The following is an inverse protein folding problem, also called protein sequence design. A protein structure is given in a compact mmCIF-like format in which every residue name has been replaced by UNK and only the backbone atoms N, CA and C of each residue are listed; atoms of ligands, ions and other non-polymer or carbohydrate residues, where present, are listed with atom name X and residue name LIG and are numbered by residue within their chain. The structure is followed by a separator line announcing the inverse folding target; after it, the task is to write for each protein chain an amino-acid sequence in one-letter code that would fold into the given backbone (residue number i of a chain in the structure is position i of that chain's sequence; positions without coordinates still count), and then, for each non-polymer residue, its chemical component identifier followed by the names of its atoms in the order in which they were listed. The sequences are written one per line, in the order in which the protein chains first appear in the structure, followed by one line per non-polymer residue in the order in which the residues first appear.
data_IF_865544071198
#
_entry.id   IF_865544071198
#
_cell.length_a   1.000
_cell.length_b   1.000
_cell.length_c   1.000
_cell.angle_alpha   90.00
_cell.angle_beta   90.00
_cell.angle_gamma   90.00
#
_symmetry.space_group_name_H-M   'P 1'
#
loop_
_entity.id
_entity.type
_entity.pdbx_description
1 polymer ?
#
# COMPACT_ATOMS: atom_id res chain seq x y z
N UNK A 1 4.58 8.06 3.57
CA UNK A 1 5.80 8.34 3.10
C UNK A 1 5.76 8.52 2.05
N UNK A 2 5.07 9.36 1.43
CA UNK A 2 4.00 9.37 -0.68
C UNK A 2 5.60 9.87 -1.43
N UNK A 3 6.00 10.99 -0.70
CA UNK A 3 7.05 11.45 -1.26
C UNK A 3 8.25 10.93 -1.99
N UNK A 4 9.17 9.89 -0.88
CA UNK A 4 10.03 8.80 -1.44
C UNK A 4 9.50 8.14 -2.44
N UNK A 5 8.21 7.46 -2.49
CA UNK A 5 8.20 6.50 -3.47
C UNK A 5 7.95 7.35 -4.77
N UNK A 6 7.00 8.57 -4.74
CA UNK A 6 7.30 9.30 -5.89
C UNK A 6 8.51 9.25 -6.29
N UNK A 7 9.59 9.82 -5.91
CA UNK A 7 11.44 10.29 -6.30
C UNK A 7 11.71 8.51 -6.74
N UNK A 8 11.29 7.63 -6.58
CA UNK A 8 11.59 5.79 -6.62
C UNK A 8 11.20 6.11 -8.12
N UNK A 9 9.91 5.91 -8.26
CA UNK A 9 8.85 5.45 -9.31
C UNK A 9 9.58 6.62 -10.82
N UNK A 10 10.09 8.07 -10.38
CA UNK A 10 10.36 8.74 -11.43
C UNK A 10 11.94 8.55 -11.92
N UNK A 11 13.06 8.28 -10.64
CA UNK A 11 14.56 8.37 -10.74
C UNK A 11 15.28 7.03 -10.51
N UNK A 12 14.32 5.84 -10.35
CA UNK A 12 15.09 4.57 -10.32
C UNK A 12 14.15 3.51 -10.46
N UNK A 13 13.67 3.13 -11.82
CA UNK A 13 13.11 2.90 -12.19
C UNK A 13 13.30 1.18 -12.79
N UNK A 14 14.52 0.89 -11.99
CA UNK A 14 15.28 -0.13 -12.25
C UNK A 14 15.15 -1.18 -10.46
N UNK A 15 15.30 -0.12 -9.38
CA UNK A 15 15.33 -0.71 -8.12
C UNK A 15 13.71 -1.41 -8.22
N UNK A 16 13.92 -2.41 -7.82
CA UNK A 16 12.48 -2.80 -7.13
C UNK A 16 11.99 -2.24 -5.77
N UNK A 17 11.21 -2.47 -5.65
CA UNK A 17 10.57 -0.97 -4.29
C UNK A 17 9.68 -2.31 -3.99
N UNK A 18 9.50 -2.46 -2.06
CA UNK A 18 8.32 -3.29 -1.79
C UNK A 18 7.55 -2.24 -0.87
N UNK A 19 6.29 -1.41 -0.97
CA UNK A 19 5.76 -0.16 -0.15
C UNK A 19 4.63 -0.82 0.65
N UNK A 20 4.82 -1.02 1.71
CA UNK A 20 4.04 -1.47 2.93
C UNK A 20 3.31 -0.28 3.77
N UNK A 21 1.99 -0.72 3.54
CA UNK A 21 1.25 0.59 4.39
C UNK A 21 0.02 0.25 5.03
N UNK A 22 0.79 0.14 6.54
CA UNK A 22 -0.36 -0.25 7.93
C UNK A 22 -1.67 0.94 8.08
N UNK A 23 -2.44 1.39 8.01
CA UNK A 23 -3.91 2.22 8.46
C UNK A 23 -4.69 1.87 9.46
N UNK A 24 -5.60 2.02 10.12
CA UNK A 24 -6.56 1.62 11.25
C UNK A 24 -7.35 0.72 9.99
N UNK A 25 -7.84 1.71 8.98
CA UNK A 25 -8.97 1.14 8.09
C UNK A 25 -8.73 2.17 6.43
N UNK A 26 -9.70 1.80 5.36
CA UNK A 26 -9.61 2.53 4.59
C UNK A 26 -9.87 4.22 4.60
N UNK A 27 -10.88 4.71 5.71
CA UNK A 27 -11.07 5.87 5.99
C UNK A 27 -10.16 6.69 6.18
N UNK A 28 -8.74 5.74 6.69
CA UNK A 28 -7.67 6.50 7.55
C UNK A 28 -6.85 6.56 6.32
N UNK A 29 -6.58 5.49 5.10
CA UNK A 29 -6.06 5.62 4.28
C UNK A 29 -5.90 6.37 3.28
N UNK A 30 -4.74 7.78 3.66
CA UNK A 30 -4.87 8.88 2.96
C UNK A 30 -3.61 8.41 1.89
N UNK A 31 -4.22 8.99 0.29
CA UNK A 31 -3.32 9.38 -0.16
C UNK A 31 -3.37 7.25 -1.10
N UNK A 32 -4.44 6.07 -0.53
CA UNK A 32 -4.18 5.00 -1.54
C UNK A 32 -4.65 4.93 -2.57
N UNK A 33 -5.36 5.53 -3.43
CA UNK A 33 -5.53 5.57 -5.10
C UNK A 33 -4.23 6.09 -5.95
N UNK A 34 -3.51 6.81 -5.25
CA UNK A 34 -2.22 7.27 -5.55
C UNK A 34 -1.04 6.42 -5.35
N UNK A 35 -1.07 5.73 -4.68
CA UNK A 35 0.11 4.54 -4.05
C UNK A 35 -0.43 3.46 -5.10
N UNK A 36 -1.66 3.08 -4.99
CA UNK A 36 -2.43 1.67 -5.97
C UNK A 36 -1.77 2.34 -7.60
N UNK A 37 -2.05 3.81 -7.89
CA UNK A 37 -1.80 3.73 -9.86
C UNK A 37 -0.44 3.48 -9.45
N UNK A 38 0.35 4.87 -8.87
CA UNK A 38 2.05 3.82 -8.67
C UNK A 38 2.60 2.78 -8.82
N UNK A 39 2.02 2.36 -8.53
CA UNK A 39 2.28 0.29 -8.23
C UNK A 39 1.90 0.03 -9.62
N UNK A 40 0.75 0.19 -10.13
CA UNK A 40 0.54 -0.23 -11.40
C UNK A 40 0.73 0.20 -12.65
N UNK A 41 1.33 1.14 -12.59
CA UNK A 41 2.15 2.23 -13.47
C UNK A 41 3.34 2.15 -13.65
N UNK A 42 4.29 1.39 -12.13
CA UNK A 42 5.41 0.98 -12.48
C UNK A 42 5.58 -0.89 -11.74
N UNK A 43 6.32 -1.38 -12.85
CA UNK A 43 6.16 -2.90 -12.41
C UNK A 43 7.21 -3.49 -11.88
N UNK A 44 8.21 -2.12 -11.23
CA UNK A 44 9.08 -2.86 -10.15
C UNK A 44 8.87 -2.20 -8.90
N UNK A 45 7.39 -1.72 -8.40
CA UNK A 45 6.99 -0.96 -7.37
C UNK A 45 5.75 -1.86 -6.82
N UNK A 46 5.81 -3.13 -5.99
CA UNK A 46 4.82 -3.46 -5.40
C UNK A 46 4.56 -2.72 -4.14
N UNK A 47 2.70 -2.59 -4.07
CA UNK A 47 2.09 -1.56 -2.80
C UNK A 47 1.19 -2.88 -1.60
N UNK A 48 1.51 -3.09 -0.53
CA UNK A 48 0.45 -3.97 0.10
C UNK A 48 -0.13 -3.05 1.03
N UNK A 49 -1.19 -3.25 1.48
CA UNK A 49 -2.05 -2.67 2.42
C UNK A 49 -2.31 -3.73 3.99
N UNK A 50 -2.11 -3.20 4.69
CA UNK A 50 -2.46 -4.23 6.06
C UNK A 50 -3.55 -2.74 6.91
N UNK A 51 -4.75 -3.47 6.90
CA UNK A 51 -5.95 -2.54 7.76
C UNK A 51 -5.69 -3.11 9.75
N UNK A 52 -6.04 -2.64 10.29
CA UNK A 52 -5.75 -3.16 11.83
C UNK A 52 -7.13 -3.57 12.12
N UNK A 53 -8.26 -2.50 11.66
CA UNK A 53 -9.84 -2.71 11.63
C UNK A 53 -10.37 -2.18 10.56
N UNK A 54 -10.48 -3.02 9.78
CA UNK A 54 -10.91 -2.97 8.31
C UNK A 54 -12.69 -2.29 8.51
N UNK A 55 -13.16 -1.63 7.74
CA UNK A 55 -14.74 -1.51 7.68
C UNK A 55 -15.48 -2.61 6.97
N UNK A 56 -16.78 -2.73 6.99
CA UNK A 56 -17.14 -3.30 6.00
C UNK A 56 -17.54 -2.97 5.04
N UNK A 57 -17.07 -2.04 4.32
CA UNK A 57 -16.81 -1.61 2.94
C UNK A 57 -15.47 -1.96 2.31
N UNK A 58 -14.33 -1.80 3.47
CA UNK A 58 -13.25 -2.28 3.04
C UNK A 58 -13.20 -3.87 3.15
N UNK A 59 -13.96 -4.27 3.57
CA UNK A 59 -14.09 -5.87 3.47
C UNK A 59 -15.12 -6.60 2.26
N UNK A 60 -15.93 -5.66 2.17
CA UNK A 60 -16.79 -5.74 0.85
C UNK A 60 -15.75 -5.94 -0.59
N UNK A 61 -15.28 -4.64 -0.81
CA UNK A 61 -14.31 -3.85 -1.80
C UNK A 61 -12.91 -4.35 -2.34
N UNK A 62 -12.69 -5.24 -1.09
CA UNK A 62 -11.45 -6.19 -0.88
C UNK A 62 -9.89 -5.32 -0.82
N UNK A 63 -10.44 -4.00 0.30
CA UNK A 63 -9.58 -2.88 -0.64
C UNK A 63 -8.22 -2.92 0.46
N UNK A 64 -8.08 -3.93 1.01
CA UNK A 64 -6.59 -4.73 1.69
C UNK A 64 -6.01 -5.83 1.61
N UNK A 65 -4.65 -6.20 1.46
CA UNK A 65 -3.96 -7.19 1.47
C UNK A 65 -4.11 -8.15 2.79
N UNK A 66 -4.03 -7.38 3.89
CA UNK A 66 -3.95 -8.81 5.29
C UNK A 66 -4.96 -7.64 6.27
N UNK A 67 -6.01 -8.03 7.08
CA UNK A 67 -6.15 -7.69 8.27
C UNK A 67 -5.05 -8.15 9.33
N UNK A 68 -5.21 -6.93 10.56
CA UNK A 68 -4.86 -7.05 11.76
C UNK A 68 -3.35 -6.46 11.53
N UNK A 69 -2.53 -6.78 12.71
CA UNK A 69 -1.15 -6.21 12.65
C UNK A 69 -0.10 -6.78 11.64
N UNK A 70 0.61 -6.04 11.05
CA UNK A 70 2.37 -6.68 10.62
C UNK A 70 2.86 -7.71 11.68
N UNK A 71 2.40 -8.68 11.59
CA UNK A 71 3.38 -9.85 12.09
C UNK A 71 4.70 -10.02 11.40
N UNK A 72 5.65 -10.52 12.02
CA UNK A 72 6.87 -11.16 11.43
C UNK A 72 6.55 -13.04 11.71
N UNK A 73 6.75 -13.93 10.16
CA UNK A 73 6.70 -15.05 10.34
C UNK A 73 7.62 -15.62 11.14
N UNK A 74 7.55 -16.41 12.63
CA UNK A 74 8.14 -17.22 13.37
C UNK A 74 8.82 -18.06 12.34
#
# INVERSE_FOLDING_TARGET
MVSMLNTIAEKQPDRKVTYIHAAINGRHHAMKEHVARLASQNGNIQSFVCYESPTEEDRRDQSFDKEGFIDRYG
#
